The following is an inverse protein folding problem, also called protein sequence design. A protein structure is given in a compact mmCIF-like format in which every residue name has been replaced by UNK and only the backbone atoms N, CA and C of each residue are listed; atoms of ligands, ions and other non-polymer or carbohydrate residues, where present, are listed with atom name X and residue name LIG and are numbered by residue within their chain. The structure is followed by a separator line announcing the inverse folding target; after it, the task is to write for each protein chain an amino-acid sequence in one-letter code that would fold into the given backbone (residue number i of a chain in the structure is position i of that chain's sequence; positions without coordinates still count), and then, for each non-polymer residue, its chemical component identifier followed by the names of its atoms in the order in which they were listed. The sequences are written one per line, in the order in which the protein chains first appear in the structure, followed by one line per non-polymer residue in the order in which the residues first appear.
data_IF_522531583786
#
_entry.id   IF_522531583786
#
_cell.length_a   1.000
_cell.length_b   1.000
_cell.length_c   1.000
_cell.angle_alpha   90.00
_cell.angle_beta   90.00
_cell.angle_gamma   90.00
#
_symmetry.space_group_name_H-M   'P 1'
#
loop_
_entity.id
_entity.type
_entity.pdbx_description
1 polymer ?
#
# COMPACT_ATOMS: atom_id res chain seq x y z
N UNK A 1 -16.80 -17.36 -12.59
CA UNK A 1 -15.93 -17.08 -12.04
C UNK A 1 -14.20 -16.65 -12.43
N UNK A 2 -14.03 -15.65 -13.43
CA UNK A 2 -13.05 -15.48 -13.83
C UNK A 2 -11.62 -15.74 -12.76
N UNK A 3 -10.80 -16.93 -13.00
CA UNK A 3 -9.56 -17.16 -12.09
C UNK A 3 -8.76 -16.03 -12.40
N UNK A 4 -8.72 -14.96 -10.66
CA UNK A 4 -7.62 -13.89 -11.28
C UNK A 4 -6.26 -14.39 -10.78
N UNK A 5 -5.13 -14.38 -11.36
CA UNK A 5 -3.68 -14.98 -10.86
C UNK A 5 -3.03 -13.65 -11.02
N UNK A 6 -2.12 -13.69 -9.27
CA UNK A 6 -1.46 -12.61 -8.70
C UNK A 6 0.11 -12.89 -9.11
N UNK A 7 0.70 -11.78 -9.11
CA UNK A 7 2.13 -11.78 -9.73
C UNK A 7 3.18 -10.85 -9.40
N UNK A 8 4.33 -10.79 -8.95
CA UNK A 8 4.80 -9.40 -9.09
C UNK A 8 5.02 -8.71 -10.00
N UNK A 9 5.19 -7.55 -10.10
CA UNK A 9 5.06 -6.22 -11.20
C UNK A 9 6.84 -6.14 -12.23
N UNK A 10 6.34 -6.30 -13.04
CA UNK A 10 7.84 -6.08 -14.01
C UNK A 10 7.47 -4.73 -14.87
N UNK A 11 9.05 -4.09 -15.38
CA UNK A 11 8.92 -2.91 -15.97
C UNK A 11 7.88 -2.80 -16.94
N UNK A 12 8.04 -3.29 -17.44
CA UNK A 12 6.63 -4.32 -18.99
C UNK A 12 5.48 -3.55 -18.30
N UNK A 13 5.01 -3.72 -17.43
CA UNK A 13 3.49 -3.66 -16.92
C UNK A 13 3.34 -1.79 -16.61
N UNK A 14 4.71 -1.09 -16.39
CA UNK A 14 4.20 0.17 -16.13
C UNK A 14 2.68 0.95 -16.89
N UNK A 15 2.94 0.66 -18.35
CA UNK A 15 1.90 0.97 -19.07
C UNK A 15 0.10 0.52 -18.57
N UNK A 16 -0.17 -0.77 -18.27
CA UNK A 16 -1.06 -1.42 -17.80
C UNK A 16 -1.18 -0.50 -16.56
N UNK A 17 -0.24 -0.89 -15.71
CA UNK A 17 -0.89 -0.14 -14.33
C UNK A 17 -0.86 1.05 -14.28
N UNK A 18 -0.34 2.29 -15.08
CA UNK A 18 -1.00 3.72 -14.96
C UNK A 18 -2.70 3.33 -15.69
N UNK A 19 -3.09 2.77 -16.41
CA UNK A 19 -3.91 2.45 -16.86
C UNK A 19 -5.54 1.87 -15.82
N UNK A 20 -4.79 0.77 -15.20
CA UNK A 20 -5.30 0.73 -14.18
C UNK A 20 -5.76 1.73 -12.98
N UNK A 21 -5.16 2.41 -12.86
CA UNK A 21 -5.15 3.91 -11.82
C UNK A 21 -6.21 4.82 -12.41
N UNK A 22 -5.83 5.22 -13.93
CA UNK A 22 -6.43 6.10 -14.46
C UNK A 22 -7.69 6.03 -14.55
N UNK A 23 -8.39 4.56 -14.47
CA UNK A 23 -9.78 3.87 -14.82
C UNK A 23 -10.38 3.50 -13.88
N UNK A 24 -9.71 3.98 -12.69
CA UNK A 24 -9.89 2.91 -10.81
C UNK A 24 -10.59 4.09 -10.05
N UNK A 25 -9.72 5.18 -10.55
CA UNK A 25 -10.14 6.57 -9.35
C UNK A 25 -10.72 7.58 -10.50
N UNK A 26 -11.63 8.93 -9.86
CA UNK A 26 -11.91 10.00 -10.66
C UNK A 26 -10.97 10.88 -10.98
N UNK A 27 -11.26 11.56 -12.05
CA UNK A 27 -10.68 13.06 -12.58
C UNK A 27 -10.34 14.15 -11.83
N UNK A 28 -9.69 14.95 -11.11
CA UNK A 28 -8.47 15.02 -11.39
C UNK A 28 -7.45 13.94 -10.59
N UNK A 29 -7.90 12.94 -9.44
CA UNK A 29 -6.81 12.43 -8.37
C UNK A 29 -6.19 11.13 -9.27
N UNK A 30 -7.40 10.35 -10.07
CA UNK A 30 -6.81 9.32 -11.23
C UNK A 30 -5.20 9.63 -11.87
N UNK A 31 -4.65 11.00 -12.48
CA UNK A 31 -3.55 11.09 -12.58
C UNK A 31 -1.92 11.02 -11.58
N UNK A 32 -2.55 11.76 -10.48
CA UNK A 32 -1.69 11.99 -9.21
C UNK A 32 -1.71 10.66 -8.54
N UNK A 33 -2.64 9.42 -8.58
CA UNK A 33 -2.41 8.29 -8.37
C UNK A 33 -1.45 7.62 -9.00
N UNK A 34 -2.17 7.43 -10.66
CA UNK A 34 -1.20 6.47 -11.33
C UNK A 34 0.15 7.21 -11.43
N UNK A 35 0.76 8.30 -11.44
CA UNK A 35 1.93 8.78 -11.17
C UNK A 35 2.66 8.72 -9.95
N UNK A 36 1.84 8.25 -8.84
CA UNK A 36 2.45 7.70 -7.74
C UNK A 36 3.23 6.49 -8.30
N UNK A 37 1.93 5.76 -8.40
CA UNK A 37 2.41 4.09 -8.24
C UNK A 37 3.05 3.96 -9.35
N UNK A 38 4.03 4.82 -10.41
CA UNK A 38 5.02 4.39 -11.47
C UNK A 38 6.14 4.96 -10.78
N UNK A 39 5.79 6.14 -9.82
CA UNK A 39 7.52 6.30 -9.31
C UNK A 39 7.67 5.87 -8.25
N UNK A 40 6.50 4.77 -7.50
CA UNK A 40 7.20 4.05 -5.90
C UNK A 40 7.81 2.85 -7.08
N UNK A 41 7.30 2.30 -8.39
CA UNK A 41 7.63 1.46 -8.69
C UNK A 41 9.36 1.34 -9.34
N UNK A 42 9.51 2.97 -9.61
CA UNK A 42 10.70 3.01 -9.98
C UNK A 42 11.85 3.91 -9.18
N UNK A 43 11.43 3.76 -8.17
CA UNK A 43 12.05 4.34 -6.70
C UNK A 43 12.85 3.52 -5.68
N UNK A 44 14.63 3.99 -5.99
CA UNK A 44 15.28 3.26 -5.19
C UNK A 44 15.36 3.44 -3.74
N UNK A 45 14.33 2.19 -3.82
CA UNK A 45 14.40 2.36 -1.93
C UNK A 45 14.90 1.01 -1.33
N UNK A 46 15.30 0.98 -0.10
CA UNK A 46 15.74 -0.27 0.52
C UNK A 46 14.86 -0.68 1.99
N UNK A 47 14.31 -1.67 1.91
CA UNK A 47 13.78 -2.69 1.18
C UNK A 47 13.76 -2.13 0.06
N UNK A 48 13.35 -2.87 -1.57
CA UNK A 48 12.85 -2.24 -2.64
C UNK A 48 11.19 -2.50 -2.33
N UNK A 49 10.15 -1.39 -2.86
CA UNK A 49 8.88 -1.18 -2.90
C UNK A 49 8.64 -2.81 -3.90
N UNK A 50 7.36 -3.52 -3.38
CA UNK A 50 7.29 -4.34 -3.20
C UNK A 50 5.61 -4.20 -4.38
N UNK A 51 5.81 -4.27 -5.44
CA UNK A 51 4.53 -4.22 -5.95
C UNK A 51 3.87 -5.46 -6.27
N UNK A 52 2.15 -5.69 -6.85
CA UNK A 52 1.99 -6.56 -7.14
C UNK A 52 0.44 -6.35 -8.06
N UNK A 53 0.62 -7.17 -9.53
CA UNK A 53 -0.09 -7.19 -10.41
C UNK A 53 -1.23 -8.43 -10.05
N UNK A 54 -2.84 -7.75 -10.47
CA UNK A 54 -3.73 -9.24 -10.30
C UNK A 54 -4.27 -9.44 -11.96
N UNK A 55 -4.33 -10.50 -12.74
CA UNK A 55 -4.30 -10.32 -14.13
C UNK A 55 -5.47 -11.37 -14.47
N UNK A 56 -6.49 -11.38 -15.10
CA UNK A 56 -7.68 -11.78 -15.65
C UNK A 56 -7.91 -11.53 -17.12
N UNK A 57 -7.60 -12.95 -17.64
CA UNK A 57 -7.81 -13.03 -18.75
C UNK A 57 -6.60 -12.41 -19.60
N UNK A 58 -5.21 -12.50 -19.65
CA UNK A 58 -4.13 -12.15 -19.92
C UNK A 58 -4.04 -10.38 -19.75
N UNK A 59 -5.17 -9.83 -18.83
CA UNK A 59 -4.77 -8.82 -18.75
C UNK A 59 -4.94 -8.09 -17.46
N UNK A 60 -3.67 -7.09 -16.78
CA UNK A 60 -3.80 -6.45 -15.65
C UNK A 60 -5.53 -5.76 -15.49
N UNK A 61 -5.42 -6.34 -14.58
CA UNK A 61 -7.24 -5.72 -13.96
C UNK A 61 -6.43 -4.85 -12.29
N UNK A 62 -5.82 -5.24 -11.76
CA UNK A 62 -5.53 -4.48 -10.68
C UNK A 62 -4.21 -4.48 -10.74
N UNK A 63 -3.78 -3.19 -9.51
CA UNK A 63 -2.23 -3.25 -9.00
C UNK A 63 -2.31 -2.63 -7.52
N UNK A 64 -1.76 -3.17 -6.63
CA UNK A 64 -1.09 -2.44 -5.58
C UNK A 64 0.37 -2.68 -5.40
N UNK A 65 0.89 -1.43 -4.54
CA UNK A 65 2.43 -1.64 -4.14
C UNK A 65 2.09 -1.18 -2.46
N UNK A 66 3.59 -1.38 -2.00
CA UNK A 66 3.65 -1.38 -0.44
C UNK A 66 5.43 -0.96 -0.90
N UNK A 67 5.59 0.05 -0.32
CA UNK A 67 6.69 0.86 -0.24
C UNK A 67 7.52 1.08 1.55
N UNK A 68 8.65 0.66 1.51
CA UNK A 68 9.35 0.89 2.86
C UNK A 68 8.83 2.00 3.64
N UNK A 69 8.91 2.34 4.84
CA UNK A 69 8.76 3.08 5.76
C UNK A 69 10.60 3.30 6.44
N UNK A 70 11.36 3.99 7.19
CA UNK A 70 11.77 3.87 7.67
C UNK A 70 11.47 4.82 9.31
N UNK A 71 11.98 4.64 10.57
CA UNK A 71 11.23 5.18 11.77
C UNK A 71 12.72 5.56 12.51
N UNK A 72 12.60 5.80 13.21
CA UNK A 72 13.19 6.29 14.44
C UNK A 72 13.45 5.24 15.71
N UNK A 73 13.15 3.83 15.28
CA UNK A 73 13.46 3.04 16.18
C UNK A 73 15.00 2.42 15.70
N UNK A 74 15.65 2.09 16.55
CA UNK A 74 16.91 1.06 16.39
C UNK A 74 17.42 0.35 15.13
N UNK A 75 18.50 0.08 14.60
CA UNK A 75 18.38 -1.37 13.38
C UNK A 75 17.72 -2.48 13.72
N UNK A 76 17.01 -3.08 12.71
CA UNK A 76 16.30 -3.73 12.86
C UNK A 76 14.55 -3.97 12.59
N UNK A 77 14.14 -2.89 12.46
CA UNK A 77 12.51 -2.85 12.42
C UNK A 77 12.49 -2.38 10.84
N UNK A 78 11.46 -3.48 10.28
CA UNK A 78 11.04 -2.56 8.80
C UNK A 78 9.66 -2.95 8.77
N UNK A 79 9.01 -1.49 8.74
CA UNK A 79 7.34 -0.96 8.15
C UNK A 79 7.99 -1.04 6.37
N UNK A 80 6.08 -1.01 6.23
CA UNK A 80 5.97 -0.61 4.77
C UNK A 80 4.29 -0.05 4.82
N UNK A 81 4.33 0.68 3.49
CA UNK A 81 2.94 2.08 3.45
C UNK A 81 2.19 0.84 2.32
N UNK A 82 1.49 0.41 2.26
CA UNK A 82 0.26 0.20 1.37
C UNK A 82 -0.26 1.52 0.85
N UNK A 83 0.05 1.97 -0.40
CA UNK A 83 -0.12 2.65 -0.93
C UNK A 83 -0.10 2.48 -2.75
N UNK A 84 -0.20 2.93 -3.94
CA UNK A 84 -1.84 2.93 -3.89
C UNK A 84 -2.09 1.56 -4.40
N UNK A 85 -3.55 1.20 -4.03
CA UNK A 85 -4.24 0.19 -4.45
C UNK A 85 -5.45 0.29 -5.16
N UNK A 86 -5.54 -0.11 -6.50
CA UNK A 86 -6.30 0.24 -7.93
C UNK A 86 -7.24 -1.00 -8.39
N UNK A 87 -8.10 -1.20 -9.12
CA UNK A 87 -8.75 -2.00 -9.52
C UNK A 87 -10.07 -1.54 -10.57
N UNK A 88 -9.49 -1.80 -11.64
CA UNK A 88 -10.29 -1.59 -13.16
C UNK A 88 -12.51 -1.75 -12.48
N UNK A 89 -13.13 -0.57 -12.57
CA UNK A 89 -14.40 -0.91 -12.93
C UNK A 89 -15.22 -2.33 -12.60
N UNK A 90 -14.74 -2.72 -13.54
CA UNK A 90 -15.14 -4.03 -14.55
C UNK A 90 -14.76 -5.26 -13.24
N UNK A 91 -13.83 -4.83 -12.64
CA UNK A 91 -13.49 -6.18 -11.48
C UNK A 91 -13.25 -5.51 -10.24
N UNK A 92 -14.11 -4.49 -9.82
CA UNK A 92 -14.74 -4.08 -8.30
C UNK A 92 -15.59 -4.84 -8.11
N UNK A 93 -15.28 -4.89 -6.13
CA UNK A 93 -16.25 -5.99 -6.08
C UNK A 93 -16.41 -7.21 -5.80
N UNK A 94 -15.55 -7.88 -6.69
CA UNK A 94 -15.32 -9.01 -7.08
C UNK A 94 -14.16 -9.86 -6.24
N UNK A 95 -13.65 -9.34 -5.36
CA UNK A 95 -12.53 -9.69 -4.38
C UNK A 95 -11.34 -9.52 -4.39
N UNK A 96 -11.15 -9.14 -5.72
CA UNK A 96 -9.96 -8.93 -6.48
C UNK A 96 -9.03 -7.92 -5.61
N UNK A 97 -9.54 -6.85 -4.72
CA UNK A 97 -8.64 -6.58 -4.02
C UNK A 97 -8.35 -6.98 -2.91
N UNK A 98 -8.68 -7.24 -2.08
CA UNK A 98 -9.10 -8.29 -1.50
C UNK A 98 -7.69 -9.72 -1.35
N UNK A 99 -7.89 -10.16 -2.89
CA UNK A 99 -6.39 -11.19 -3.01
C UNK A 99 -5.17 -10.44 -3.37
N UNK A 100 -4.89 -8.62 -4.00
CA UNK A 100 -3.84 -7.93 -3.74
C UNK A 100 -2.95 -7.89 -2.38
N UNK A 101 -4.13 -7.50 -1.25
CA UNK A 101 -4.36 -7.64 -0.23
C UNK A 101 -3.16 -8.67 0.46
N UNK A 102 -4.09 -9.49 0.41
CA UNK A 102 -3.82 -10.73 1.17
C UNK A 102 -2.69 -11.22 0.60
N UNK A 103 -2.12 -11.43 -0.57
CA UNK A 103 -0.98 -11.85 -1.33
C UNK A 103 0.22 -11.11 -0.45
N UNK A 104 0.13 -9.60 -0.90
CA UNK A 104 1.48 -8.44 -0.42
C UNK A 104 1.68 -8.81 1.09
N UNK A 105 0.12 -8.68 2.05
CA UNK A 105 0.85 -8.95 3.35
C UNK A 105 1.10 -10.22 3.49
N UNK A 106 0.80 -11.99 2.96
CA UNK A 106 1.74 -13.18 2.92
C UNK A 106 3.12 -12.90 3.05
N UNK A 107 3.26 -11.82 1.78
CA UNK A 107 4.64 -11.67 1.07
C UNK A 107 5.38 -11.25 2.18
N UNK A 108 5.32 -9.88 2.79
CA UNK A 108 5.67 -9.45 4.01
C UNK A 108 5.74 -10.04 4.93
N UNK A 109 5.09 -10.17 5.39
CA UNK A 109 4.85 -11.43 6.47
C UNK A 109 6.12 -12.57 6.45
N UNK A 110 6.54 -13.00 5.29
CA UNK A 110 7.44 -13.80 5.15
C UNK A 110 8.47 -13.01 5.11
N UNK A 111 8.90 -11.97 4.60
CA UNK A 111 9.85 -10.55 4.86
C UNK A 111 10.40 -10.72 6.07
N UNK A 112 9.63 -10.89 6.83
CA UNK A 112 9.72 -10.58 8.19
C UNK A 112 9.65 -8.87 8.79
N UNK A 113 8.75 -8.45 7.47
CA UNK A 113 7.99 -6.82 8.24
C UNK A 113 7.33 -7.05 9.08
N UNK A 114 7.99 -5.58 9.78
CA UNK A 114 7.11 -5.90 11.56
C UNK A 114 5.27 -4.95 11.62
N UNK A 115 5.22 -4.44 10.60
CA UNK A 115 4.28 -3.38 10.29
C UNK A 115 4.02 -3.06 8.90
N UNK A 116 2.61 -2.89 8.60
CA UNK A 116 2.48 -2.11 7.10
C UNK A 116 0.82 -1.26 7.63
N UNK A 117 1.35 -0.09 6.93
CA UNK A 117 0.63 1.48 7.30
C UNK A 117 -0.51 1.36 6.29
N UNK A 118 -1.72 2.01 6.31
CA UNK A 118 -2.59 2.37 5.33
C UNK A 118 -3.22 3.49 5.80
N UNK A 119 -3.24 4.52 4.64
CA UNK A 119 -3.83 5.54 4.79
C UNK A 119 -5.47 5.50 3.70
N UNK A 120 -6.33 5.10 4.19
CA UNK A 120 -7.48 5.29 3.76
C UNK A 120 -8.69 4.63 4.83
N UNK A 121 -10.11 4.12 3.81
CA UNK A 121 -11.19 4.24 4.70
C UNK A 121 -11.42 2.88 5.29
N UNK A 122 -11.39 3.39 6.96
CA UNK A 122 -11.32 1.88 7.96
C UNK A 122 -12.19 0.83 7.31
N UNK A 123 -13.62 1.63 7.67
CA UNK A 123 -14.79 0.39 7.19
C UNK A 123 -14.57 -0.78 5.95
N UNK A 124 -13.22 -0.43 4.98
CA UNK A 124 -12.50 -1.32 3.86
C UNK A 124 -11.54 -1.98 4.44
N UNK A 125 -10.64 -1.07 5.45
CA UNK A 125 -9.14 -1.93 5.23
C UNK A 125 -9.48 -2.53 6.81
N UNK A 126 -9.74 -2.01 7.84
CA UNK A 126 -10.58 -2.87 8.77
C UNK A 126 -10.63 -4.34 8.88
N UNK A 127 -11.42 -4.95 7.79
CA UNK A 127 -11.76 -6.68 7.17
C UNK A 127 -10.83 -7.06 7.11
N UNK A 128 -9.25 -6.71 7.36
CA UNK A 128 -8.05 -7.38 6.86
C UNK A 128 -7.15 -7.23 8.28
N UNK A 129 -7.66 -6.33 9.17
CA UNK A 129 -6.69 -5.82 10.98
C UNK A 129 -6.49 -4.75 10.50
N UNK A 130 -6.59 -3.81 9.63
CA UNK A 130 -6.12 -2.28 9.96
C UNK A 130 -6.83 -1.96 10.74
N UNK A 131 -6.17 -1.34 12.08
CA UNK A 131 -6.74 -0.13 13.17
C UNK A 131 -5.70 0.80 13.20
N UNK A 132 -6.96 1.44 13.93
CA UNK A 132 -5.85 3.24 14.30
C UNK A 132 -5.21 2.91 15.47
N UNK A 133 -5.66 1.78 16.63
CA UNK A 133 -5.08 1.40 17.81
C UNK A 133 -3.53 0.93 17.13
N UNK A 134 -3.52 0.13 16.51
CA UNK A 134 -2.07 -0.24 15.42
C UNK A 134 -1.25 0.74 15.57
N UNK A 135 -1.78 1.71 14.85
CA UNK A 135 -1.15 2.70 14.39
C UNK A 135 -0.73 3.92 15.44
N UNK A 136 -1.59 3.82 16.40
CA UNK A 136 -1.68 5.04 17.32
C UNK A 136 -0.25 5.68 17.88
N UNK A 137 0.69 4.84 18.14
CA UNK A 137 2.06 5.31 17.79
C UNK A 137 3.15 5.99 17.17
N UNK A 138 2.74 5.68 15.50
CA UNK A 138 3.28 6.00 14.41
C UNK A 138 2.45 7.20 14.05
N UNK A 139 3.57 8.52 13.89
CA UNK A 139 2.88 9.46 13.49
C UNK A 139 2.90 9.65 11.91
N UNK A 140 1.93 10.03 11.33
CA UNK A 140 2.03 10.12 9.79
C UNK A 140 3.33 10.94 9.47
N UNK A 141 3.81 10.75 8.53
CA UNK A 141 4.58 11.79 7.81
C UNK A 141 4.12 12.70 7.72
N UNK A 142 3.06 13.23 7.23
CA UNK A 142 2.27 14.47 7.02
C UNK A 142 1.09 14.66 7.89
N UNK A 143 1.11 15.93 7.89
CA UNK A 143 -0.63 16.05 8.12
C UNK A 143 -2.18 15.59 7.84
N UNK A 144 -2.80 15.26 8.14
CA UNK A 144 -3.87 14.05 7.39
C UNK A 144 -5.22 14.64 7.01
N UNK A 145 -5.52 14.82 6.17
CA UNK A 145 -6.86 14.82 5.50
C UNK A 145 -8.03 14.34 5.84
N UNK A 146 -7.61 13.13 6.64
CA UNK A 146 -8.99 12.05 7.22
C UNK A 146 -8.49 11.68 8.11
N UNK A 147 -7.87 11.95 9.50
CA UNK A 147 -7.14 11.75 10.45
C UNK A 147 -7.64 10.21 11.00
N UNK A 148 -8.88 9.91 10.41
CA UNK A 148 -9.32 8.69 10.77
C UNK A 148 -8.93 7.50 10.12
N UNK A 149 -8.40 8.16 8.94
CA UNK A 149 -7.91 7.18 7.72
C UNK A 149 -6.59 6.40 8.23
N UNK A 150 -5.83 6.61 9.24
CA UNK A 150 -4.15 6.18 9.51
C UNK A 150 -4.49 5.23 10.39
N UNK A 151 -4.01 3.90 9.81
CA UNK A 151 -4.40 2.32 10.06
C UNK A 151 -2.67 2.06 10.07
N UNK A 152 -3.11 1.22 10.92
CA UNK A 152 -2.08 -0.01 10.47
C UNK A 152 -2.39 -1.81 11.05
N UNK A 153 -1.47 -2.19 10.35
CA UNK A 153 -1.52 -4.05 10.76
C UNK A 153 -0.02 -4.22 11.34
N UNK A 154 -0.13 -4.69 12.09
CA UNK A 154 1.30 -5.14 13.09
C UNK A 154 1.26 -6.78 12.65
N UNK A 155 2.24 -7.25 12.09
CA UNK A 155 2.92 -8.39 11.62
C UNK A 155 3.54 -9.52 13.30
N UNK A 156 4.46 -8.67 13.15
CA UNK A 156 5.18 -8.70 14.18
C UNK A 156 5.66 -7.77 15.93
N UNK A 157 5.88 -8.10 16.47
CA UNK A 157 6.75 -7.47 18.37
C UNK A 157 5.29 -6.90 19.30
N UNK A 158 5.70 -6.46 20.32
CA UNK A 158 5.15 -6.12 21.51
C UNK A 158 4.13 -5.23 21.36
N UNK A 159 3.12 -5.22 21.66
CA UNK A 159 2.00 -4.07 21.85
C UNK A 159 2.05 -3.13 23.10
N UNK A 160 3.05 -3.77 23.87
CA UNK A 160 3.46 -2.76 24.95
C UNK A 160 4.53 -1.14 24.78
N UNK A 161 5.22 -1.50 24.00
CA UNK A 161 5.87 0.29 23.92
C UNK A 161 4.71 0.74 23.51
N UNK A 162 4.79 1.71 24.09
CA UNK A 162 3.98 2.90 23.97
C UNK A 162 4.61 4.41 23.53
N UNK A 163 5.88 4.49 23.64
CA UNK A 163 6.61 5.69 22.48
C UNK A 163 5.92 6.24 21.63
N UNK A 164 6.21 7.03 21.29
CA UNK A 164 5.70 7.80 19.86
C UNK A 164 6.86 7.88 18.97
N UNK A 165 6.55 7.65 17.82
CA UNK A 165 7.58 7.21 16.82
C UNK A 165 7.21 7.59 15.30
N UNK A 166 8.11 8.72 14.82
CA UNK A 166 8.20 9.64 13.81
C UNK A 166 8.60 8.41 12.77
N UNK A 167 7.87 8.08 11.65
CA UNK A 167 8.18 6.93 10.35
C UNK A 167 8.37 8.23 9.45
N UNK A 168 9.33 8.22 8.19
CA UNK A 168 9.45 8.67 6.91
C UNK A 168 9.36 7.12 6.02
N UNK A 169 8.96 8.17 4.76
CA UNK A 169 7.94 7.52 3.72
C UNK A 169 8.96 7.49 2.76
N UNK A 170 8.55 6.79 1.71
CA UNK A 170 9.44 6.65 0.34
C UNK A 170 9.46 8.22 -0.26
N UNK A 171 10.76 8.66 -1.43
CA UNK A 171 10.61 9.38 -2.04
C UNK A 171 9.27 10.30 -2.83
N UNK A 172 8.49 9.60 -3.43
CA UNK A 172 7.30 9.87 -3.98
C UNK A 172 6.35 9.78 -3.59
N UNK A 173 6.05 9.64 -1.79
CA UNK A 173 4.98 9.71 -1.18
C UNK A 173 5.50 11.02 0.00
N UNK A 174 6.56 11.50 -0.42
CA UNK A 174 7.21 12.46 0.58
C UNK A 174 6.50 13.75 -0.17
N UNK A 175 5.56 14.21 -0.15
CA UNK A 175 4.63 15.12 -0.97
C UNK A 175 2.80 15.10 -0.04
N UNK A 176 3.14 16.34 0.50
CA UNK A 176 2.32 16.60 1.96
C UNK A 176 0.80 16.92 0.81
N UNK A 177 0.37 17.16 -0.03
CA UNK A 177 -1.17 16.96 -0.63
C UNK A 177 -1.59 15.46 -0.75
N UNK A 178 -0.86 14.11 -0.60
CA UNK A 178 -0.94 13.13 -0.87
C UNK A 178 -1.69 12.78 0.37
N UNK A 179 -1.69 13.08 1.87
CA UNK A 179 -2.25 12.90 3.36
C UNK A 179 -3.19 13.74 3.55
#
# INVERSE_FOLDING_TARGET
MNTVNVRPTASRDHDAIRNVYLRAFPEPENRTVAGLAIELLGAATRPDTLGLVAEADGLIVGHIAFSPVTADFGEGWLGFILAPLGIVPAHQRAGVGSTLIDAGMARLSGDGVDVVFVYGDPSYYGRFGFTAEAAARFLPPYELQFPFGWQAMRMHGDASDTRTVRISCAGPLCDPSLW
#
